data_IF_790161511466
#
_entry.id   IF_790161511466
#
_cell.length_a   1.000
_cell.length_b   1.000
_cell.length_c   1.000
_cell.angle_alpha   90.00
_cell.angle_beta   90.00
_cell.angle_gamma   90.00
#
_symmetry.space_group_name_H-M   'P 1'
#
loop_
_entity.id
_entity.type
_entity.pdbx_description
1 polymer ?
#
# COMPACT_ATOMS: atom_id res chain seq x y z
N UNK A 1 3.52 15.36 9.01
CA UNK A 1 2.65 16.62 8.50
C UNK A 1 1.25 15.61 7.64
N UNK A 2 -0.08 16.02 7.83
CA UNK A 2 -1.00 14.98 7.01
C UNK A 2 -0.84 15.77 5.83
N UNK A 3 -1.58 15.36 4.34
CA UNK A 3 -1.54 15.05 3.22
C UNK A 3 -1.90 16.33 2.83
N UNK A 4 -2.72 17.26 3.96
CA UNK A 4 -2.98 18.84 3.36
C UNK A 4 -1.34 19.21 3.34
N UNK A 5 -0.39 18.92 4.11
CA UNK A 5 1.10 19.78 4.22
C UNK A 5 1.97 19.73 2.82
N UNK A 6 1.46 18.41 2.19
CA UNK A 6 2.27 17.68 1.10
C UNK A 6 2.08 18.44 -0.19
N UNK A 7 2.94 19.53 -0.63
CA UNK A 7 2.37 19.86 -2.26
C UNK A 7 2.45 18.73 -3.55
N UNK A 8 1.13 19.13 -3.94
CA UNK A 8 1.08 18.28 -5.24
C UNK A 8 2.72 17.95 -5.91
N UNK A 9 2.87 18.88 -6.54
CA UNK A 9 4.53 18.05 -6.86
C UNK A 9 5.46 17.18 -6.23
N UNK A 10 5.60 17.70 -4.57
CA UNK A 10 6.63 16.35 -3.99
C UNK A 10 5.99 15.28 -3.97
N UNK A 11 4.05 14.72 -3.95
CA UNK A 11 3.31 13.90 -3.83
C UNK A 11 3.86 12.93 -5.01
N UNK A 12 3.35 14.04 -6.42
CA UNK A 12 4.04 13.45 -7.99
C UNK A 12 5.31 12.80 -7.65
N UNK A 13 6.09 13.59 -7.19
CA UNK A 13 7.05 12.88 -6.71
C UNK A 13 7.87 11.88 -6.30
N UNK A 14 7.15 11.55 -5.02
CA UNK A 14 7.02 10.28 -4.42
C UNK A 14 6.25 9.05 -5.10
N UNK A 15 5.24 9.49 -5.82
CA UNK A 15 4.70 8.67 -6.71
C UNK A 15 5.85 8.14 -7.70
N UNK A 16 6.34 9.18 -8.38
CA UNK A 16 7.25 8.25 -9.12
C UNK A 16 8.41 7.49 -8.86
N UNK A 17 9.32 8.54 -7.49
CA UNK A 17 10.20 7.23 -6.61
C UNK A 17 9.82 5.72 -6.45
N UNK A 18 8.50 5.49 -5.95
CA UNK A 18 7.86 4.64 -5.97
C UNK A 18 7.53 3.30 -7.07
N UNK A 19 7.24 4.34 -8.15
CA UNK A 19 7.30 3.44 -9.45
C UNK A 19 8.72 3.09 -10.49
N UNK A 20 10.02 3.58 -9.84
CA UNK A 20 11.04 3.65 -10.63
C UNK A 20 10.88 1.49 -9.86
N UNK A 21 12.10 0.88 -11.32
CA UNK A 21 12.51 0.09 -11.38
C UNK A 21 13.42 -0.24 -9.85
N UNK A 22 13.52 -1.60 -9.29
CA UNK A 22 14.65 -1.42 -8.31
C UNK A 22 14.58 -0.64 -7.30
N UNK A 23 13.95 0.20 -7.22
CA UNK A 23 13.64 0.74 -6.23
C UNK A 23 12.62 0.55 -5.06
N UNK A 24 12.65 -0.20 -3.92
CA UNK A 24 12.13 -0.75 -2.80
C UNK A 24 12.28 -0.30 -1.93
N UNK A 25 11.19 -0.57 -0.36
CA UNK A 25 11.12 0.38 0.45
C UNK A 25 12.77 1.37 1.00
N UNK A 26 13.41 0.30 0.90
CA UNK A 26 15.24 0.89 1.87
C UNK A 26 15.51 1.68 0.60
N UNK A 27 15.63 1.60 -0.26
CA UNK A 27 16.34 2.72 -1.61
C UNK A 27 15.66 3.82 -1.60
N UNK A 28 14.03 3.48 -1.72
CA UNK A 28 13.09 4.63 -1.79
C UNK A 28 13.89 5.72 -0.16
N UNK A 29 13.84 5.11 1.00
CA UNK A 29 13.94 5.92 2.29
C UNK A 29 15.23 6.49 2.18
N UNK A 30 16.83 5.49 1.48
CA UNK A 30 17.62 6.38 1.12
C UNK A 30 17.37 7.59 0.43
N UNK A 31 17.08 7.22 -0.79
CA UNK A 31 16.96 8.78 -1.47
C UNK A 31 16.00 10.53 -0.58
N UNK A 32 15.36 9.08 -0.29
CA UNK A 32 14.77 10.87 0.59
C UNK A 32 15.34 11.09 1.99
N UNK A 33 16.31 10.31 2.40
CA UNK A 33 17.24 10.77 3.77
C UNK A 33 18.11 11.68 2.58
N UNK A 34 18.91 11.58 1.93
CA UNK A 34 19.77 11.65 1.35
C UNK A 34 19.38 13.26 0.53
N UNK A 35 18.18 13.20 0.08
CA UNK A 35 17.92 14.45 -0.54
C UNK A 35 16.98 15.50 0.11
N UNK A 36 16.84 14.61 0.93
CA UNK A 36 15.49 15.79 2.05
C UNK A 36 14.05 15.63 1.28
N UNK A 37 13.49 15.47 0.34
CA UNK A 37 12.24 15.06 -0.66
C UNK A 37 12.75 14.57 -1.93
N UNK A 38 11.60 14.01 -2.12
CA UNK A 38 11.20 12.84 -3.65
C UNK A 38 11.66 13.91 -4.65
N UNK A 39 11.22 15.30 -4.96
CA UNK A 39 11.51 16.31 -5.74
C UNK A 39 12.59 16.61 -5.77
N UNK A 40 13.51 17.14 -4.84
CA UNK A 40 15.13 16.91 -4.42
C UNK A 40 15.85 15.81 -5.56
N UNK A 41 15.31 14.69 -4.87
CA UNK A 41 15.77 13.06 -5.20
C UNK A 41 15.85 12.83 -7.08
N UNK A 42 14.88 13.59 -7.53
CA UNK A 42 14.84 13.25 -8.79
C UNK A 42 15.21 14.30 -9.69
N UNK A 43 15.16 15.42 -8.87
CA UNK A 43 16.02 16.62 -9.64
C UNK A 43 18.13 16.13 -9.72
N UNK A 44 18.08 14.99 -8.77
CA UNK A 44 19.67 15.23 -8.77
C UNK A 44 20.16 14.23 -9.57
N UNK A 45 21.68 14.69 -9.58
CA UNK A 45 22.16 13.65 -10.85
C UNK A 45 22.49 12.28 -11.41
N UNK A 46 22.35 11.82 -11.84
CA UNK A 46 22.63 10.38 -11.34
C UNK A 46 23.91 9.53 -11.36
N UNK A 47 24.87 10.78 -11.15
CA UNK A 47 26.08 10.18 -10.46
C UNK A 47 25.78 10.35 -9.00
N UNK A 48 25.06 11.21 -8.55
CA UNK A 48 24.71 11.40 -6.90
C UNK A 48 23.85 10.18 -6.74
N UNK A 49 23.08 9.19 -7.66
CA UNK A 49 22.14 8.21 -7.23
C UNK A 49 23.17 7.08 -7.13
N UNK A 50 24.20 6.99 -8.08
CA UNK A 50 24.99 5.69 -8.19
C UNK A 50 26.29 6.06 -6.55
N UNK A 51 26.44 6.79 -6.31
CA UNK A 51 27.27 7.30 -5.20
C UNK A 51 26.29 6.83 -3.86
N UNK A 52 25.13 6.58 -3.94
CA UNK A 52 24.21 6.25 -3.27
C UNK A 52 24.04 4.72 -2.96
N UNK A 53 24.35 4.27 -4.12
CA UNK A 53 24.23 2.45 -4.19
C UNK A 53 23.61 1.74 -5.45
N UNK A 54 22.98 2.91 -5.76
CA UNK A 54 22.13 2.90 -6.64
C UNK A 54 22.32 2.58 -7.86
N UNK A 55 21.56 1.80 -8.92
CA UNK A 55 21.88 0.92 -10.16
C UNK A 55 21.72 1.96 -11.11
N UNK A 56 22.29 2.25 -11.34
CA UNK A 56 22.27 3.47 -12.95
C UNK A 56 20.83 3.50 -13.65
N UNK A 57 20.38 2.34 -13.75
CA UNK A 57 19.15 2.08 -14.58
C UNK A 57 18.08 2.77 -13.99
N UNK A 58 18.42 2.89 -12.55
CA UNK A 58 16.92 3.83 -11.38
C UNK A 58 17.12 4.75 -11.92
N UNK A 59 18.46 6.17 -11.95
CA UNK A 59 18.56 7.12 -11.81
C UNK A 59 18.06 7.57 -13.54
N UNK A 60 18.17 6.71 -14.40
CA UNK A 60 18.12 6.73 -15.82
C UNK A 60 16.38 7.09 -16.01
N UNK A 61 15.57 5.72 -15.25
CA UNK A 61 14.65 5.57 -15.65
C UNK A 61 13.22 6.73 -14.81
N UNK A 62 14.35 7.24 -13.74
CA UNK A 62 13.64 8.71 -13.77
C UNK A 62 12.55 9.66 -14.47
N UNK A 63 13.02 9.47 -15.08
CA UNK A 63 12.55 10.48 -16.49
C UNK A 63 11.67 9.91 -17.91
N UNK A 64 11.25 8.33 -17.12
CA UNK A 64 11.26 7.54 -18.49
C UNK A 64 9.66 7.66 -18.57
N UNK A 65 8.63 7.75 -19.35
CA UNK A 65 7.57 8.03 -19.88
C UNK A 65 6.70 6.70 -18.84
N UNK A 66 7.11 5.70 -18.51
CA UNK A 66 5.95 4.24 -18.26
C UNK A 66 6.29 4.91 -16.36
N UNK A 67 6.75 5.80 -15.67
CA UNK A 67 7.06 6.01 -14.46
C UNK A 67 6.05 7.39 -14.66
N UNK A 68 6.26 8.46 -15.77
CA UNK A 68 5.39 9.73 -15.48
C UNK A 68 4.07 9.29 -15.20
N UNK A 69 3.49 8.23 -16.75
CA UNK A 69 2.25 7.65 -16.99
C UNK A 69 1.68 6.89 -15.50
N UNK A 70 2.58 6.41 -14.94
CA UNK A 70 2.28 5.31 -13.95
C UNK A 70 1.95 6.88 -12.47
N UNK A 71 2.56 7.57 -12.43
CA UNK A 71 2.50 8.46 -11.78
C UNK A 71 1.01 9.38 -11.64
N UNK A 72 0.74 10.01 -12.94
CA UNK A 72 -0.44 10.17 -13.42
C UNK A 72 -1.35 9.58 -13.17
N UNK A 73 -1.26 7.81 -13.59
CA UNK A 73 -2.59 7.18 -13.39
C UNK A 73 -2.57 7.19 -11.99
N UNK A 74 -1.72 7.34 -11.12
CA UNK A 74 -2.12 6.87 -9.46
C UNK A 74 -2.57 8.30 -8.97
N UNK A 75 -2.40 9.56 -9.76
CA UNK A 75 -2.68 10.36 -9.25
C UNK A 75 -4.49 10.82 -9.60
N UNK A 76 -4.67 10.39 -10.65
CA UNK A 76 -5.95 10.10 -11.21
C UNK A 76 -7.09 9.18 -10.07
N UNK A 77 -6.11 7.74 -10.07
CA UNK A 77 -6.94 7.23 -9.28
C UNK A 77 -7.52 7.87 -8.02
N UNK A 78 -6.81 8.48 -7.28
CA UNK A 78 -6.95 9.41 -5.97
C UNK A 78 -8.14 10.46 -6.26
N UNK A 79 -8.27 10.91 -7.55
CA UNK A 79 -10.01 11.75 -7.58
C UNK A 79 -10.95 11.07 -6.87
N UNK A 80 -10.28 9.81 -6.93
CA UNK A 80 -11.88 8.74 -6.24
C UNK A 80 -12.12 9.45 -5.02
N UNK A 81 -13.52 9.17 -4.81
CA UNK A 81 -13.87 10.09 -3.24
C UNK A 81 -13.66 8.76 -2.29
N UNK A 82 -13.14 8.15 -2.07
CA UNK A 82 -13.05 7.03 -1.18
C UNK A 82 -11.11 6.41 -1.75
N UNK A 83 -10.59 7.27 -2.36
CA UNK A 83 -9.34 6.64 -2.58
C UNK A 83 -8.53 7.82 -1.55
N UNK A 84 -7.40 6.72 -1.37
CA UNK A 84 -5.90 7.53 -0.29
C UNK A 84 -4.91 7.12 -0.85
N UNK A 85 -3.86 8.28 -0.09
CA UNK A 85 -2.63 7.54 -0.17
C UNK A 85 -2.00 7.50 1.01
N UNK A 86 -1.65 6.47 2.01
CA UNK A 86 -1.08 6.98 3.55
C UNK A 86 0.45 7.25 3.15
N UNK A 87 0.84 7.91 3.13
CA UNK A 87 2.71 8.15 3.54
C UNK A 87 3.47 7.72 4.67
N UNK A 88 4.18 7.17 4.58
CA UNK A 88 5.00 6.57 5.77
C UNK A 88 5.90 7.67 6.65
N UNK A 89 5.68 8.04 7.73
CA UNK A 89 6.16 8.91 8.26
C UNK A 89 5.61 10.17 8.48
N UNK A 90 3.96 10.05 8.19
CA UNK A 90 2.54 10.90 8.17
C UNK A 90 1.73 9.86 9.77
N UNK A 91 0.59 11.05 9.84
CA UNK A 91 0.16 10.68 11.46
C UNK A 91 -1.17 10.04 11.26
N UNK A 92 -1.12 9.50 9.46
CA UNK A 92 -2.53 9.04 9.35
C UNK A 92 -2.19 7.41 8.86
N UNK A 93 -0.65 7.24 8.72
CA UNK A 93 0.00 5.89 8.31
C UNK A 93 0.34 4.80 9.30
N UNK A 94 -0.65 3.79 9.34
CA UNK A 94 -0.83 2.86 10.39
C UNK A 94 0.44 2.55 11.22
N UNK A 95 0.45 2.53 12.35
CA UNK A 95 1.84 2.26 13.44
C UNK A 95 2.28 1.61 13.59
N UNK A 96 1.57 0.40 13.84
CA UNK A 96 2.30 -1.27 13.39
C UNK A 96 2.89 -1.89 11.86
N UNK A 97 2.55 -1.08 10.95
CA UNK A 97 3.52 -1.26 9.57
C UNK A 97 4.30 -0.29 9.84
N UNK A 98 4.16 0.88 10.30
CA UNK A 98 5.43 1.53 10.23
C UNK A 98 7.22 0.74 11.17
N UNK A 99 6.32 -0.25 12.19
CA UNK A 99 7.51 -0.41 12.68
C UNK A 99 8.50 -1.11 12.00
N UNK A 100 8.18 -1.95 11.04
CA UNK A 100 8.89 -2.83 9.96
C UNK A 100 9.76 -2.13 9.01
N UNK A 101 11.17 -2.47 9.26
CA UNK A 101 12.68 -2.08 8.89
C UNK A 101 12.30 -2.00 7.02
N UNK A 102 10.87 -2.37 6.38
CA UNK A 102 10.96 -2.25 4.83
C UNK A 102 9.49 -2.01 4.86
N UNK A 103 9.08 -1.29 5.78
CA UNK A 103 7.55 -0.58 5.83
C UNK A 103 7.13 -0.15 3.97
N UNK A 104 5.97 -0.14 3.46
CA UNK A 104 6.00 0.52 2.25
C UNK A 104 5.40 1.86 2.40
N UNK A 105 6.76 2.54 1.77
CA UNK A 105 6.86 4.08 1.53
C UNK A 105 5.38 4.44 1.16
N UNK A 106 4.20 3.94 0.39
CA UNK A 106 3.24 4.87 0.11
C UNK A 106 2.28 3.49 0.08
N UNK A 107 1.29 3.57 0.93
CA UNK A 107 -0.20 2.61 0.91
C UNK A 107 -1.40 3.40 0.04
N UNK A 108 -1.83 2.71 -0.72
CA UNK A 108 -3.01 3.02 -1.41
C UNK A 108 -4.33 2.37 -0.72
N UNK A 109 -5.28 3.16 -0.24
CA UNK A 109 -6.62 2.73 0.66
C UNK A 109 -7.74 2.97 -0.63
N UNK A 110 -8.39 1.83 -1.05
CA UNK A 110 -9.89 2.28 -1.16
C UNK A 110 -10.64 1.94 -0.23
N UNK A 111 -11.38 2.56 -0.01
CA UNK A 111 -12.53 2.80 1.07
C UNK A 111 -12.44 3.91 2.39
N UNK A 112 -12.97 3.38 3.90
CA UNK A 112 -12.12 4.51 4.75
C UNK A 112 -11.20 3.91 5.70
N UNK A 113 -10.07 4.67 5.17
CA UNK A 113 -8.76 4.36 5.82
C UNK A 113 -8.50 4.60 7.57
N UNK A 114 -9.63 4.79 8.06
CA UNK A 114 -9.91 4.87 9.80
C UNK A 114 -9.86 3.22 10.19
N UNK A 115 -10.34 2.24 9.57
CA UNK A 115 -10.15 0.77 10.09
C UNK A 115 -8.07 0.31 10.08
N UNK A 116 -7.37 0.77 9.31
CA UNK A 116 -5.97 0.35 9.70
C UNK A 116 -5.80 0.82 11.31
N UNK A 117 -6.64 1.47 12.02
CA UNK A 117 -5.97 1.73 12.87
C UNK A 117 -6.50 1.32 14.35
N UNK A 118 -7.94 0.19 13.71
CA UNK A 118 -8.64 -0.79 14.55
C UNK A 118 -7.67 -1.81 14.93
N UNK A 119 -8.03 -2.64 15.72
CA UNK A 119 -7.37 -4.03 16.14
C UNK A 119 -8.10 -4.85 14.96
N UNK A 120 -6.25 -5.31 14.17
CA UNK A 120 -7.22 -6.45 13.14
C UNK A 120 -6.44 -7.80 13.42
N UNK A 121 -7.12 -8.60 12.33
CA UNK A 121 -7.14 -10.31 12.64
C UNK A 121 -6.51 -10.15 11.65
N UNK A 122 -5.67 -10.85 11.18
CA UNK A 122 -5.13 -11.75 9.37
C UNK A 122 -5.73 -13.00 9.39
N UNK A 123 -6.32 -13.61 8.22
CA UNK A 123 -7.07 -14.62 7.86
C UNK A 123 -6.32 -15.03 6.72
N UNK A 124 -5.70 -16.37 6.50
CA UNK A 124 -4.83 -16.46 5.77
C UNK A 124 -5.08 -17.87 5.11
N UNK A 125 -5.46 -18.58 4.22
CA UNK A 125 -5.49 -19.63 3.81
C UNK A 125 -5.11 -20.54 2.01
N UNK A 126 -5.79 -21.80 1.96
CA UNK A 126 -5.75 -22.33 0.90
C UNK A 126 -6.74 -21.60 0.02
N UNK A 127 -6.18 -21.43 -1.29
CA UNK A 127 -6.68 -20.78 -2.33
C UNK A 127 -8.04 -22.38 -3.05
N UNK A 128 -7.47 -23.10 -2.29
CA UNK A 128 -8.20 -24.24 -2.76
C UNK A 128 -8.78 -25.43 -1.55
N UNK A 129 -9.52 -24.70 -0.55
CA UNK A 129 -9.85 -25.08 0.71
C UNK A 129 -11.03 -25.87 0.95
N UNK A 130 -10.95 -26.93 1.03
CA UNK A 130 -12.06 -28.36 1.58
C UNK A 130 -12.98 -27.26 1.72
N UNK A 131 -14.85 -27.76 1.93
CA UNK A 131 -15.99 -26.92 2.10
C UNK A 131 -16.08 -27.23 3.59
N UNK A 132 -15.45 -28.01 4.46
CA UNK A 132 -15.32 -27.64 6.37
C UNK A 132 -14.46 -26.46 6.29
N UNK A 133 -13.30 -26.52 5.65
CA UNK A 133 -12.45 -25.63 6.04
C UNK A 133 -12.78 -24.01 5.48
N UNK A 134 -13.94 -23.88 4.48
CA UNK A 134 -14.27 -22.20 3.99
C UNK A 134 -15.24 -21.90 5.25
N UNK A 135 -16.41 -23.03 5.69
CA UNK A 135 -17.06 -23.12 7.25
C UNK A 135 -16.71 -22.76 8.00
N UNK A 136 -15.08 -22.99 8.22
CA UNK A 136 -14.93 -22.86 9.80
C UNK A 136 -14.07 -21.53 9.75
N UNK A 137 -13.39 -21.06 8.55
CA UNK A 137 -13.11 -19.79 8.39
C UNK A 137 -14.30 -18.55 8.39
N UNK A 138 -15.62 -19.26 7.80
CA UNK A 138 -16.68 -18.11 7.79
C UNK A 138 -17.09 -18.19 9.20
N UNK A 139 -17.08 -18.69 10.26
CA UNK A 139 -17.17 -19.20 11.28
C UNK A 139 -16.30 -18.38 12.48
N UNK A 140 -15.53 -18.05 12.30
CA UNK A 140 -14.07 -17.97 12.76
C UNK A 140 -14.44 -15.93 12.37
N UNK A 141 -14.49 -15.82 11.22
CA UNK A 141 -14.71 -14.00 10.89
C UNK A 141 -15.77 -13.35 11.10
N UNK A 142 -16.91 -14.10 11.01
CA UNK A 142 -18.36 -13.69 11.97
C UNK A 142 -18.31 -13.62 13.34
N UNK A 143 -17.65 -14.51 13.91
CA UNK A 143 -17.16 -14.27 15.68
C UNK A 143 -15.93 -12.78 15.77
N UNK A 144 -15.14 -12.66 15.06
CA UNK A 144 -14.12 -11.78 15.59
C UNK A 144 -14.73 -10.62 14.85
N UNK A 145 -15.56 -10.34 13.81
CA UNK A 145 -16.18 -9.01 13.25
C UNK A 145 -17.01 -8.76 14.30
N UNK A 146 -17.66 -9.34 14.51
CA UNK A 146 -18.83 -9.31 15.25
C UNK A 146 -18.35 -8.78 17.26
N UNK A 147 -17.31 -9.24 17.16
CA UNK A 147 -16.18 -8.63 18.45
C UNK A 147 -15.72 -7.75 18.54
N UNK A 148 -15.48 -6.91 16.98
CA UNK A 148 -15.03 -5.33 16.96
C UNK A 148 -13.60 -5.13 16.31
N UNK A 149 -13.19 -7.22 15.61
CA UNK A 149 -11.73 -6.81 14.89
C UNK A 149 -12.59 -6.65 13.36
N UNK A 150 -11.04 -5.88 12.96
CA UNK A 150 -11.23 -5.77 11.30
C UNK A 150 -10.60 -7.18 11.21
N UNK A 151 -10.87 -7.47 10.12
CA UNK A 151 -10.71 -8.95 9.26
C UNK A 151 -10.07 -8.59 8.27
N UNK A 152 -8.54 -9.27 7.97
CA UNK A 152 -7.64 -8.33 7.21
C UNK A 152 -7.39 -9.76 6.44
N UNK A 153 -7.04 -9.94 5.07
CA UNK A 153 -6.82 -10.61 4.17
C UNK A 153 -6.19 -10.06 2.95
N UNK A 154 -5.52 -11.13 2.17
CA UNK A 154 -4.98 -11.27 0.71
C UNK A 154 -6.13 -10.68 -0.52
N UNK A 155 -7.24 -10.80 -0.24
CA UNK A 155 -8.15 -11.03 -1.09
C UNK A 155 -8.25 -12.30 -2.27
N UNK A 156 -7.64 -12.92 -2.12
CA UNK A 156 -7.77 -14.24 -2.93
C UNK A 156 -9.35 -15.48 -2.90
N UNK A 157 -9.23 -16.19 -3.30
CA UNK A 157 -10.27 -17.04 -3.68
C UNK A 157 -9.62 -18.16 -2.64
N UNK A 158 -11.34 -18.69 -2.12
CA UNK A 158 -10.74 -19.64 -0.84
C UNK A 158 -10.97 -19.03 0.47
N UNK A 159 -9.90 -19.43 1.57
CA UNK A 159 -10.47 -18.81 2.85
C UNK A 159 -10.65 -17.43 3.02
N UNK A 160 -9.28 -16.67 2.17
CA UNK A 160 -9.86 -15.11 2.00
C UNK A 160 -10.96 -14.90 2.11
N UNK A 161 -11.75 -15.53 0.33
CA UNK A 161 -12.49 -14.71 0.20
C UNK A 161 -13.85 -14.99 1.31
N UNK A 162 -13.46 -16.25 1.87
CA UNK A 162 -15.11 -17.02 2.66
C UNK A 162 -14.99 -15.98 3.89
N UNK A 163 -13.30 -15.75 4.54
CA UNK A 163 -13.46 -14.74 5.46
C UNK A 163 -13.93 -13.32 5.28
N UNK A 164 -13.76 -12.46 4.40
CA UNK A 164 -14.55 -11.74 4.12
C UNK A 164 -16.01 -11.28 3.53
N UNK A 165 -16.25 -12.38 3.04
CA UNK A 165 -17.73 -12.78 3.07
C UNK A 165 -18.52 -12.78 3.83
N UNK A 166 -17.89 -13.73 5.10
CA UNK A 166 -18.63 -13.90 6.51
C UNK A 166 -18.57 -12.58 7.20
N UNK A 167 -16.96 -11.75 7.05
CA UNK A 167 -17.68 -10.51 8.25
C UNK A 167 -18.35 -9.20 7.36
N UNK A 168 -18.41 -9.22 6.51
CA UNK A 168 -19.35 -8.37 5.24
C UNK A 168 -21.11 -8.88 5.65
N UNK A 169 -20.99 -10.09 5.57
CA UNK A 169 -22.31 -10.65 5.90
C UNK A 169 -23.11 -10.22 6.53
N UNK A 170 -22.22 -9.90 8.01
CA UNK A 170 -22.96 -9.20 9.35
C UNK A 170 -22.67 -8.08 9.63
N UNK A 171 -21.79 -7.02 8.44
CA UNK A 171 -21.75 -5.64 9.04
C UNK A 171 -20.87 -5.22 9.50
N UNK A 172 -19.91 -6.25 9.49
CA UNK A 172 -18.32 -5.91 10.13
C UNK A 172 -17.24 -5.79 9.74
N UNK A 173 -16.55 -4.99 9.72
CA UNK A 173 -15.13 -4.04 9.03
C UNK A 173 -14.41 -5.47 8.31
N UNK A 174 -13.90 -5.32 7.40
CA UNK A 174 -13.15 -5.90 6.86
C UNK A 174 -12.14 -5.49 5.87
N UNK A 175 -10.38 -5.49 5.22
CA UNK A 175 -9.79 -4.80 5.32
C UNK A 175 -8.81 -5.99 3.87
N UNK A 176 -8.91 -5.75 2.51
CA UNK A 176 -8.18 -6.50 1.90
C UNK A 176 -6.59 -5.83 1.66
N UNK A 177 -5.90 -6.71 1.86
CA UNK A 177 -4.23 -6.07 1.46
C UNK A 177 -3.62 -6.82 0.41
N UNK A 178 -3.14 -6.16 -0.55
CA UNK A 178 -2.71 -6.69 -1.78
C UNK A 178 -0.95 -5.79 -1.95
N UNK A 179 -0.45 -6.73 -2.53
CA UNK A 179 1.30 -6.56 -3.13
C UNK A 179 1.02 -5.69 -4.66
N UNK A 180 -0.25 -6.35 -4.99
CA UNK A 180 0.05 -5.79 -6.74
C UNK A 180 -0.39 -4.47 -6.91
N UNK A 181 0.49 -4.18 -7.55
CA UNK A 181 -0.26 -2.22 -7.62
C UNK A 181 -1.75 -2.26 -8.25
N UNK A 182 -1.74 -0.89 -8.18
CA UNK A 182 -3.21 -0.36 -8.90
C UNK A 182 -3.96 -0.96 -10.08
N UNK A 183 -2.86 -1.95 -10.62
CA UNK A 183 -3.28 -2.37 -12.42
C UNK A 183 -3.98 -3.60 -12.56
N UNK A 184 -3.93 -4.35 -10.80
CA UNK A 184 -4.77 -5.76 -11.07
C UNK A 184 -6.12 -5.43 -10.38
N UNK A 185 -7.14 -5.64 -10.94
CA UNK A 185 -8.67 -5.93 -10.08
C UNK A 185 -8.53 -7.51 -10.00
N UNK A 186 -8.23 -8.19 -8.55
CA UNK A 186 -8.78 -9.33 -8.46
C UNK A 186 -10.24 -9.30 -9.09
N UNK A 187 -10.80 -10.36 -9.70
CA UNK A 187 -11.78 -10.82 -10.04
C UNK A 187 -12.43 -12.53 -9.38
#
# INVERSE_FOLDING_TARGET
MPLSEISPAELEARLRLHLLPEVGPRRYYTLLSAFGSASSALAAPASAWCALGLPAACAQARRSPPVREGASAALRWLEGSSHHVLLHGQPDYPALLAELGDAPPLLFVAGDPSILEKPQLAMVGSRRASRPALDTAAAFSRCLAGAGFVITSGLAVGIDGAAHEAALGIGGPTGGGGGAGLRKNYS
#
